data_IF_299187518639
#
_entry.id   IF_299187518639
#
_cell.length_a   1.000
_cell.length_b   1.000
_cell.length_c   1.000
_cell.angle_alpha   90.00
_cell.angle_beta   90.00
_cell.angle_gamma   90.00
#
_symmetry.space_group_name_H-M   'P 1'
#
loop_
_entity.id
_entity.type
_entity.pdbx_description
1 polymer ?
#
# COMPACT_ATOMS: atom_id res chain seq x y z
N UNK A 1 2.60 -1.44 11.74
CA UNK A 1 2.89 -2.31 11.44
C UNK A 1 4.64 -2.73 12.21
N UNK A 2 4.86 -2.27 13.60
CA UNK A 2 6.14 -2.85 13.75
C UNK A 2 6.74 -3.86 14.05
N UNK A 3 5.56 -4.87 14.39
CA UNK A 3 6.15 -6.19 14.12
C UNK A 3 6.81 -6.47 13.24
N UNK A 4 6.31 -6.27 12.08
CA UNK A 4 6.60 -6.84 10.48
C UNK A 4 7.79 -6.23 10.16
N UNK A 5 7.56 -4.78 10.71
CA UNK A 5 9.18 -3.81 10.41
C UNK A 5 10.48 -3.97 10.95
N UNK A 6 10.32 -4.49 12.04
CA UNK A 6 11.35 -5.17 12.59
C UNK A 6 10.98 -6.75 13.01
N UNK A 7 10.89 -7.51 11.70
CA UNK A 7 11.19 -8.63 11.96
C UNK A 7 12.35 -8.95 11.36
N UNK A 8 13.54 -9.77 11.94
CA UNK A 8 14.25 -10.01 11.69
C UNK A 8 14.34 -11.19 10.33
N UNK A 9 13.22 -11.90 10.12
CA UNK A 9 13.12 -13.15 8.99
C UNK A 9 12.71 -11.55 7.82
N UNK A 10 13.14 -11.72 6.11
CA UNK A 10 12.30 -11.41 5.03
C UNK A 10 10.77 -11.62 5.13
N UNK A 11 10.01 -10.58 4.84
CA UNK A 11 8.65 -10.77 5.09
C UNK A 11 7.93 -11.02 3.41
N UNK A 12 7.19 -11.61 2.98
CA UNK A 12 6.86 -11.51 1.69
C UNK A 12 5.06 -11.49 1.54
N UNK A 13 4.44 -10.13 0.81
CA UNK A 13 3.17 -10.46 0.87
C UNK A 13 2.53 -11.04 -0.37
N UNK A 14 1.65 -11.83 -0.24
CA UNK A 14 1.03 -12.37 -1.61
C UNK A 14 -0.69 -12.05 -2.01
N UNK A 15 -0.94 -11.31 -2.64
CA UNK A 15 -1.83 -10.68 -2.93
C UNK A 15 -2.49 -11.17 -3.86
N UNK A 16 -3.65 -11.89 -3.16
CA UNK A 16 -4.63 -12.64 -4.24
C UNK A 16 -6.19 -11.89 -4.00
N UNK A 17 -6.02 -10.68 -4.57
CA UNK A 17 -7.26 -9.80 -4.38
C UNK A 17 -7.11 -8.13 -4.65
N UNK A 18 -8.03 -7.70 -4.19
CA UNK A 18 -7.30 -6.38 -4.08
C UNK A 18 -7.12 -6.04 -2.89
N UNK A 19 -5.84 -5.09 -2.59
CA UNK A 19 -5.19 -4.43 -1.32
C UNK A 19 -5.57 -2.97 -0.98
N UNK A 20 -6.50 -2.57 -0.37
CA UNK A 20 -7.15 -1.35 -0.04
C UNK A 20 -6.75 -0.76 1.07
N UNK A 21 -6.10 1.10 1.32
CA UNK A 21 -6.14 1.68 2.40
C UNK A 21 -5.03 0.61 3.63
N UNK A 22 -5.24 0.25 4.65
CA UNK A 22 -4.26 -0.63 5.44
C UNK A 22 -3.82 -1.54 4.90
N UNK A 23 -4.63 -2.50 3.69
CA UNK A 23 -3.94 -3.36 2.54
C UNK A 23 -3.08 -2.86 2.35
N UNK A 24 -2.83 -1.80 1.84
CA UNK A 24 -1.32 -0.98 0.77
C UNK A 24 -0.68 -0.82 1.72
N UNK A 25 -0.99 -0.01 3.05
CA UNK A 25 0.27 -0.12 3.77
C UNK A 25 1.23 -1.59 4.49
N UNK A 26 -0.04 -2.59 4.54
CA UNK A 26 0.39 -3.53 4.78
C UNK A 26 1.25 -4.30 3.93
N UNK A 27 1.31 -4.65 2.31
CA UNK A 27 1.82 -4.98 1.17
C UNK A 27 3.05 -3.76 1.28
N UNK A 28 3.18 -2.31 1.19
CA UNK A 28 4.00 -2.16 1.74
C UNK A 28 4.78 -1.87 2.58
N UNK A 29 4.86 -2.79 3.47
CA UNK A 29 5.91 -2.67 4.68
C UNK A 29 6.50 -4.21 4.76
N UNK A 30 5.97 -5.13 3.81
CA UNK A 30 7.00 -5.87 3.53
C UNK A 30 7.93 -5.85 2.57
N UNK A 31 8.98 -6.58 2.85
CA UNK A 31 10.26 -6.64 1.72
C UNK A 31 10.12 -7.15 0.70
N UNK A 32 9.02 -8.05 0.47
CA UNK A 32 8.48 -8.20 -1.48
C UNK A 32 7.38 -8.48 -1.42
N UNK A 33 6.61 -8.16 -2.73
CA UNK A 33 4.66 -8.16 -2.60
C UNK A 33 5.18 -9.23 -3.97
N UNK A 34 4.16 -10.49 -3.93
CA UNK A 34 3.76 -10.69 -5.40
C UNK A 34 2.24 -10.50 -5.03
N UNK A 35 1.61 -10.46 -6.42
CA UNK A 35 0.36 -10.27 -6.49
C UNK A 35 -0.24 -10.71 -7.75
N UNK A 36 -1.55 -11.43 -8.05
CA UNK A 36 -2.04 -11.66 -9.28
C UNK A 36 -2.31 -10.70 -9.94
N UNK A 37 -2.44 -10.79 -11.51
CA UNK A 37 -2.55 -9.77 -12.13
C UNK A 37 -3.43 -8.74 -12.29
N UNK A 38 -4.62 -9.45 -11.89
CA UNK A 38 -6.33 -8.76 -11.47
C UNK A 38 -6.10 -8.07 -9.96
N UNK A 39 -5.14 -8.17 -9.20
CA UNK A 39 -4.66 -7.67 -8.31
C UNK A 39 -5.17 -5.84 -8.29
N UNK A 40 -5.47 -5.16 -7.57
CA UNK A 40 -5.51 -3.53 -7.76
C UNK A 40 -4.96 -2.92 -6.18
N UNK A 41 -4.53 -2.28 -6.23
CA UNK A 41 -3.98 -1.39 -5.27
C UNK A 41 -4.29 0.03 -5.18
N UNK A 42 -5.11 0.69 -4.05
CA UNK A 42 -5.79 2.03 -3.58
C UNK A 42 -5.88 2.55 -2.32
N UNK A 43 -5.63 4.14 -2.14
CA UNK A 43 -5.73 4.08 -1.03
C UNK A 43 -7.24 5.36 -1.00
N UNK A 44 -8.77 4.97 -1.38
CA UNK A 44 -9.46 5.70 -1.58
C UNK A 44 -10.15 6.77 -0.68
N UNK A 45 -9.59 6.77 0.42
CA UNK A 45 -10.28 7.64 1.58
C UNK A 45 -10.88 9.04 0.83
N UNK A 46 -9.70 9.70 0.29
CA UNK A 46 -10.41 10.63 -0.23
C UNK A 46 -11.48 10.88 -0.64
N UNK A 47 -11.72 9.95 -1.56
CA UNK A 47 -13.07 9.26 -1.98
C UNK A 47 -14.34 9.88 -1.32
N UNK A 48 -14.02 9.56 0.32
CA UNK A 48 -14.75 9.80 1.23
C UNK A 48 -14.80 10.93 2.06
N UNK A 49 -14.04 11.56 1.65
CA UNK A 49 -13.38 13.03 2.34
C UNK A 49 -12.56 12.59 3.65
N UNK A 50 -11.58 11.34 3.45
CA UNK A 50 -11.40 11.56 4.50
C UNK A 50 -9.70 11.39 3.94
N UNK A 51 -8.91 11.80 4.72
CA UNK A 51 -7.42 11.87 4.10
C UNK A 51 -6.59 10.39 4.63
N UNK A 52 -6.40 9.43 3.93
CA UNK A 52 -5.49 7.88 4.77
C UNK A 52 -4.04 8.71 4.93
N UNK A 53 -3.44 9.34 5.83
CA UNK A 53 -2.44 9.69 5.96
C UNK A 53 -1.34 8.65 6.36
N UNK A 54 -2.17 7.16 7.44
CA UNK A 54 -1.36 5.82 7.62
C UNK A 54 -0.70 5.04 6.81
N UNK A 55 -1.13 4.78 5.40
CA UNK A 55 -0.37 4.54 4.33
C UNK A 55 1.01 5.00 3.40
N UNK A 56 1.00 6.91 4.13
CA UNK A 56 2.03 7.32 2.99
C UNK A 56 2.99 7.17 3.20
N UNK A 57 4.11 7.25 4.32
CA UNK A 57 5.07 6.61 4.44
C UNK A 57 5.59 5.48 3.91
N UNK A 58 5.03 4.42 4.25
CA UNK A 58 5.38 2.92 3.82
C UNK A 58 4.88 3.02 2.20
N UNK A 59 3.64 3.61 1.52
CA UNK A 59 3.81 4.16 0.26
C UNK A 59 4.74 4.46 -0.31
N UNK A 60 4.82 5.49 -0.06
CA UNK A 60 6.36 6.55 -0.23
C UNK A 60 7.39 6.02 -0.42
N UNK A 61 7.70 5.06 0.24
CA UNK A 61 9.13 4.25 0.33
C UNK A 61 8.96 2.77 -1.10
N UNK A 62 7.95 2.52 -0.84
CA UNK A 62 7.64 1.39 -1.66
C UNK A 62 7.10 1.37 -3.48
N UNK A 63 7.06 2.76 -3.48
CA UNK A 63 6.42 3.19 -4.41
C UNK A 63 7.21 4.49 -5.24
N UNK A 64 7.85 5.17 -4.54
CA UNK A 64 8.04 6.74 -4.62
C UNK A 64 6.80 7.63 -4.55
N UNK A 65 7.89 8.76 -4.38
CA UNK A 65 6.91 10.08 -3.95
C UNK A 65 5.90 10.60 -4.71
N UNK A 66 5.85 10.43 -5.81
CA UNK A 66 5.14 10.79 -6.99
C UNK A 66 3.76 9.73 -6.99
N UNK A 67 3.88 8.19 -7.55
CA UNK A 67 2.79 7.48 -7.23
C UNK A 67 2.28 7.45 -6.19
N UNK A 68 3.25 7.42 -4.90
CA UNK A 68 2.28 7.48 -3.64
C UNK A 68 0.83 8.73 -3.16
N UNK A 69 1.99 9.90 -3.74
CA UNK A 69 0.97 11.36 -3.96
C UNK A 69 -0.05 11.23 -4.91
N UNK A 70 0.06 10.15 -5.74
CA UNK A 70 -1.20 10.42 -6.92
C UNK A 70 -2.38 9.41 -6.06
N UNK A 71 -2.00 8.31 -5.79
CA UNK A 71 -3.29 7.51 -5.12
C UNK A 71 -3.40 8.30 -3.70
N UNK A 72 -2.84 9.08 -2.98
CA UNK A 72 -3.04 9.57 -1.55
C UNK A 72 -4.30 10.28 -1.78
N UNK A 73 -3.83 11.29 -3.22
CA UNK A 73 -4.71 12.71 -3.14
C UNK A 73 -5.68 12.03 -4.02
N UNK A 74 -5.71 11.25 -4.94
CA UNK A 74 -6.85 11.03 -5.91
C UNK A 74 -7.60 9.91 -5.21
N UNK A 75 -7.11 8.75 -4.66
CA UNK A 75 -7.80 7.64 -4.50
C UNK A 75 -7.39 6.73 -5.55
N UNK A 76 -7.02 7.05 -6.71
CA UNK A 76 -6.75 6.39 -7.74
C UNK A 76 -6.59 5.05 -7.74
N UNK A 77 -6.74 4.53 -8.55
CA UNK A 77 -7.01 2.61 -8.63
C UNK A 77 -5.51 2.37 -9.38
N UNK A 78 -4.43 1.73 -8.40
CA UNK A 78 -3.02 1.39 -9.29
C UNK A 78 -3.16 -0.41 -10.00
N UNK A 79 -3.38 -0.56 -11.23
CA UNK A 79 -3.08 -2.35 -11.84
C UNK A 79 -1.59 -2.80 -11.48
#
# INVERSE_FOLDING_TARGET
MKCLSNCSLPSIAAVNGHAFASGCQLVASCDLAVSVSWAKFAVPGVKLGLFCSTPGVALARAIGRRAAAELLLTGYLYF
#
